data_IF_876252789512
#
_entry.id   IF_876252789512
#
_cell.length_a   1.000
_cell.length_b   1.000
_cell.length_c   1.000
_cell.angle_alpha   90.00
_cell.angle_beta   90.00
_cell.angle_gamma   90.00
#
_symmetry.space_group_name_H-M   'P 1'
#
loop_
_entity.id
_entity.type
_entity.pdbx_description
1 polymer ?
#
# COMPACT_ATOMS: atom_id res chain seq x y z
N UNK A 1 10.08 6.53 -10.84
CA UNK A 1 9.62 5.27 -10.94
C UNK A 1 9.04 4.81 -9.60
N UNK A 2 7.76 4.79 -9.29
CA UNK A 2 7.46 4.41 -7.89
C UNK A 2 7.44 3.00 -7.47
N UNK A 3 7.85 2.69 -6.00
CA UNK A 3 7.62 1.41 -6.05
C UNK A 3 7.25 1.23 -4.45
N UNK A 4 6.57 0.16 -4.31
CA UNK A 4 5.70 -0.10 -2.86
C UNK A 4 6.62 -0.91 -2.43
N UNK A 5 7.63 -1.28 -1.43
CA UNK A 5 7.56 -2.13 -0.21
C UNK A 5 6.87 -2.73 1.09
N UNK A 6 6.11 -3.83 0.95
CA UNK A 6 5.38 -4.48 2.01
C UNK A 6 5.95 -5.07 2.72
N UNK A 7 5.70 -5.38 3.86
CA UNK A 7 6.33 -5.65 4.82
C UNK A 7 4.97 -6.68 5.70
N UNK A 8 5.26 -8.40 5.59
CA UNK A 8 4.49 -8.87 6.20
C UNK A 8 5.15 -9.00 8.05
N UNK A 9 4.45 -8.38 8.81
CA UNK A 9 5.29 -8.78 10.26
C UNK A 9 4.64 -10.18 11.02
N UNK A 10 3.55 -11.09 10.63
CA UNK A 10 3.26 -11.88 11.01
C UNK A 10 4.10 -13.06 10.70
N UNK A 11 4.61 -13.41 9.22
CA UNK A 11 5.24 -14.30 8.23
C UNK A 11 6.84 -13.73 8.19
N UNK A 12 7.26 -12.44 8.76
CA UNK A 12 8.56 -12.20 8.11
C UNK A 12 8.81 -11.91 6.53
N UNK A 13 7.81 -11.89 5.99
CA UNK A 13 7.51 -11.42 4.53
C UNK A 13 7.60 -10.18 3.72
N UNK A 14 8.46 -10.33 2.39
CA UNK A 14 8.11 -8.88 1.74
C UNK A 14 7.98 -9.04 0.57
N UNK A 15 7.40 -7.75 0.08
CA UNK A 15 7.00 -7.60 -1.31
C UNK A 15 7.21 -6.21 -1.95
N UNK A 16 7.90 -6.42 -2.97
CA UNK A 16 8.02 -5.54 -4.06
C UNK A 16 7.20 -5.23 -5.06
N UNK A 17 6.13 -3.62 -5.15
CA UNK A 17 5.72 -3.85 -5.90
C UNK A 17 6.50 -2.47 -6.77
N UNK A 18 6.99 -3.07 -8.16
CA UNK A 18 7.37 -1.94 -9.30
C UNK A 18 6.14 -1.09 -9.89
N UNK A 19 6.53 -0.29 -10.01
CA UNK A 19 5.77 0.43 -11.69
C UNK A 19 4.26 0.42 -11.15
N UNK A 20 4.02 1.14 -9.64
CA UNK A 20 2.90 1.43 -9.23
C UNK A 20 2.20 2.19 -10.10
N UNK A 21 1.11 2.16 -10.60
CA UNK A 21 0.45 3.03 -11.55
C UNK A 21 -0.68 4.18 -10.51
N UNK A 22 -1.05 3.30 -9.54
CA UNK A 22 -2.07 4.06 -8.75
C UNK A 22 -2.62 2.94 -7.73
N UNK A 23 -2.15 3.60 -6.02
CA UNK A 23 -2.54 2.88 -5.23
C UNK A 23 -3.96 3.33 -4.47
N UNK A 24 -4.97 2.70 -3.58
CA UNK A 24 -5.80 3.26 -3.29
C UNK A 24 -6.04 2.23 -1.89
N UNK A 25 -6.20 3.47 -0.96
CA UNK A 25 -6.31 3.02 0.41
C UNK A 25 -8.14 2.50 0.78
N UNK A 26 -8.58 1.58 1.64
CA UNK A 26 -9.93 1.15 1.60
C UNK A 26 -9.87 1.89 3.08
N UNK A 27 -11.06 2.26 3.23
CA UNK A 27 -11.33 2.03 5.91
C UNK A 27 -12.77 1.61 5.40
N UNK A 28 -12.89 1.44 6.36
CA UNK A 28 -14.32 0.77 6.74
C UNK A 28 -15.34 1.63 5.84
N UNK A 29 -15.32 3.27 5.99
CA UNK A 29 -16.05 4.18 5.51
C UNK A 29 -16.03 4.38 4.17
N UNK A 30 -14.59 4.41 4.09
CA UNK A 30 -14.57 5.93 2.23
C UNK A 30 -13.09 4.50 1.63
N UNK A 31 -12.87 5.13 0.77
CA UNK A 31 -11.95 4.89 -0.33
C UNK A 31 -11.07 5.81 -0.57
N UNK A 32 -9.73 5.93 -0.65
CA UNK A 32 -8.66 7.45 -0.84
C UNK A 32 -8.09 6.83 -2.29
N UNK A 33 -7.79 7.48 -2.87
CA UNK A 33 -6.67 7.57 -3.63
C UNK A 33 -5.18 8.14 -3.66
N UNK A 34 -4.44 7.30 -3.82
CA UNK A 34 -3.02 7.87 -3.40
C UNK A 34 -1.95 8.11 -4.14
N UNK A 35 -1.39 8.77 -4.75
CA UNK A 35 -0.52 9.49 -5.22
C UNK A 35 0.81 9.13 -5.44
N UNK A 36 1.26 9.31 -4.35
CA UNK A 36 2.64 9.19 -3.89
C UNK A 36 3.00 8.23 -2.75
N UNK A 37 4.00 7.65 -2.89
CA UNK A 37 4.04 6.95 -1.21
C UNK A 37 3.94 7.51 0.33
N UNK A 38 4.31 9.05 0.27
CA UNK A 38 4.04 9.98 1.39
C UNK A 38 2.64 9.72 1.89
N UNK A 39 1.70 10.21 0.80
CA UNK A 39 0.11 10.31 0.69
C UNK A 39 -0.22 8.74 1.17
N UNK A 40 0.27 7.67 0.51
CA UNK A 40 -0.34 6.16 1.21
C UNK A 40 0.17 6.31 2.85
N UNK A 41 1.20 6.43 2.97
CA UNK A 41 1.29 6.07 5.00
C UNK A 41 0.95 6.84 5.27
N UNK A 42 0.46 8.38 4.94
CA UNK A 42 -0.47 9.13 6.40
C UNK A 42 -1.56 8.93 5.88
N UNK A 43 -2.15 8.23 4.88
CA UNK A 43 -3.82 7.65 4.81
C UNK A 43 -3.90 6.10 5.24
N UNK A 44 -3.10 5.67 5.58
CA UNK A 44 -2.74 4.06 5.94
C UNK A 44 -2.95 4.55 7.97
N UNK A 45 -1.83 4.83 8.19
CA UNK A 45 -1.65 5.61 9.64
C UNK A 45 -2.93 6.02 10.30
N UNK A 46 -3.52 7.54 9.43
CA UNK A 46 -4.67 8.09 9.54
C UNK A 46 -6.19 7.96 9.81
N UNK A 47 -6.40 6.72 8.90
CA UNK A 47 -7.63 6.94 7.74
C UNK A 47 -8.08 4.97 8.30
N UNK A 48 -7.52 4.98 9.14
CA UNK A 48 -7.33 3.61 9.99
C UNK A 48 -7.63 2.52 9.13
N UNK A 49 -7.19 2.22 8.20
CA UNK A 49 -6.93 1.12 6.83
C UNK A 49 -6.82 0.00 7.00
N UNK A 50 -8.10 -0.43 6.21
CA UNK A 50 -8.09 -2.01 6.54
C UNK A 50 -7.96 -3.02 5.43
N UNK A 51 -7.53 -2.06 4.02
CA UNK A 51 -6.83 -2.77 2.92
C UNK A 51 -6.61 -1.69 2.19
N UNK A 52 -5.24 -2.11 1.19
CA UNK A 52 -4.94 -1.57 0.29
C UNK A 52 -5.18 -2.36 -0.91
N UNK A 53 -5.37 -1.35 -1.93
CA UNK A 53 -4.75 -1.76 -4.03
C UNK A 53 -4.03 -1.51 -4.41
N UNK A 54 -3.45 -2.24 -4.79
CA UNK A 54 -1.87 -1.71 -5.78
C UNK A 54 -2.62 -2.11 -7.11
N UNK A 55 -2.57 -0.84 -8.27
CA UNK A 55 -2.72 -1.29 -9.38
C UNK A 55 -1.34 -1.45 -10.08
N UNK A 56 -0.85 -1.87 -11.06
CA UNK A 56 0.43 -2.05 -11.52
C UNK A 56 -0.20 -2.27 -13.16
N UNK A 57 0.37 -2.00 -14.24
CA UNK A 57 0.18 -1.81 -16.00
C UNK A 57 -0.75 -2.91 -16.56
N UNK A 58 -0.51 -4.41 -15.82
CA UNK A 58 -1.65 -5.20 -16.21
C UNK A 58 -2.14 -6.29 -14.73
N UNK A 59 -1.94 -5.42 -13.71
CA UNK A 59 -2.35 -6.41 -12.55
C UNK A 59 -2.73 -5.10 -11.21
N UNK A 60 -3.98 -6.19 -10.85
CA UNK A 60 -4.38 -6.02 -9.49
C UNK A 60 -3.98 -6.73 -8.32
N UNK A 61 -3.73 -6.03 -7.16
CA UNK A 61 -2.92 -6.93 -6.22
C UNK A 61 -3.93 -5.92 -4.82
N UNK A 62 -5.17 -7.00 -4.04
CA UNK A 62 -5.24 -6.06 -2.65
C UNK A 62 -5.03 -7.29 -1.49
N UNK A 63 -4.29 -6.52 -0.69
CA UNK A 63 -4.33 -7.01 0.90
C UNK A 63 -4.60 -6.77 1.86
N UNK A 64 -5.58 -7.37 2.92
CA UNK A 64 -5.69 -6.55 4.31
C UNK A 64 -4.21 -6.05 5.13
N UNK A 65 -4.56 -4.74 5.33
CA UNK A 65 -3.51 -3.91 6.21
C UNK A 65 -3.16 -4.53 7.43
N UNK A 66 -4.27 -5.18 8.37
CA UNK A 66 -3.94 -5.81 9.75
C UNK A 66 -2.71 -6.83 10.08
N UNK A 67 -2.06 -6.80 8.47
CA UNK A 67 -0.64 -7.96 9.03
C UNK A 67 0.22 -7.19 7.67
N UNK A 68 0.34 -5.87 7.72
CA UNK A 68 1.36 -5.38 6.61
C UNK A 68 1.77 -3.81 6.96
N UNK A 69 2.45 -3.99 7.33
CA UNK A 69 3.73 -2.64 7.08
C UNK A 69 4.11 -1.98 5.92
N UNK A 70 3.65 -0.81 5.65
CA UNK A 70 4.38 0.04 4.36
C UNK A 70 5.58 0.26 4.81
N UNK A 71 6.73 0.17 4.11
CA UNK A 71 7.90 0.44 4.31
C UNK A 71 8.64 1.87 3.42
N UNK A 72 9.01 2.59 3.50
CA UNK A 72 9.50 4.02 2.42
C UNK A 72 11.07 2.99 2.13
N UNK A 73 11.47 3.05 0.70
CA UNK A 73 12.42 2.61 0.17
C UNK A 73 12.95 4.10 -0.05
N UNK A 74 13.63 4.77 0.54
CA UNK A 74 14.91 5.52 0.16
C UNK A 74 15.77 4.88 -0.17
N UNK A 75 15.96 5.30 -2.15
CA UNK A 75 17.23 5.72 -3.04
C UNK A 75 17.79 7.33 -2.65
#
# INVERSE_FOLDING_TARGET
MTSINLVNLKNYTEKLYTNVTKATVNTDTEQYEAVLLLDLFDLVNEKGAVSLTIYQDDKVTTLPLSDWQISTIGY
#
